data_IF_730617934428
#
_entry.id   IF_730617934428
#
_cell.length_a   1.000
_cell.length_b   1.000
_cell.length_c   1.000
_cell.angle_alpha   90.00
_cell.angle_beta   90.00
_cell.angle_gamma   90.00
#
_symmetry.space_group_name_H-M   'P 1'
#
loop_
_entity.id
_entity.type
_entity.pdbx_description
1 polymer ?
#
# COMPACT_ATOMS: atom_id res chain seq x y z
N UNK A 1 17.32 9.86 -0.79
CA UNK A 1 15.78 9.53 -1.43
C UNK A 1 16.23 8.29 -1.47
N UNK A 2 15.65 7.22 -1.25
CA UNK A 2 15.57 5.45 -0.77
C UNK A 2 14.48 5.63 -1.69
N UNK A 3 15.03 5.21 -2.87
CA UNK A 3 14.45 5.17 -3.97
C UNK A 3 14.14 3.39 -3.68
N UNK A 4 12.96 3.15 -3.55
CA UNK A 4 11.97 2.11 -3.07
C UNK A 4 11.78 1.57 -4.05
N UNK A 5 12.70 0.56 -4.66
CA UNK A 5 12.53 -0.48 -5.46
C UNK A 5 11.44 -1.12 -5.75
N UNK A 6 10.55 -0.48 -6.46
CA UNK A 6 9.19 -1.47 -6.70
C UNK A 6 9.59 -2.88 -6.95
N UNK A 7 8.92 -3.61 -6.25
CA UNK A 7 9.09 -5.38 -6.29
C UNK A 7 8.68 -5.54 -7.72
N UNK A 8 9.40 -6.47 -8.26
CA UNK A 8 9.47 -6.81 -9.42
C UNK A 8 8.11 -8.03 -9.33
N UNK A 9 7.02 -7.82 -9.91
CA UNK A 9 6.26 -8.88 -9.22
C UNK A 9 5.91 -9.97 -10.71
N UNK A 10 6.03 -11.33 -10.26
CA UNK A 10 5.67 -12.67 -11.07
C UNK A 10 4.42 -12.36 -11.98
N UNK A 11 4.41 -12.81 -12.82
CA UNK A 11 2.85 -12.76 -13.81
C UNK A 11 2.27 -12.85 -13.26
N UNK A 12 1.72 -13.96 -12.40
CA UNK A 12 0.42 -13.88 -11.41
C UNK A 12 0.19 -12.83 -10.28
N UNK A 13 1.20 -12.32 -9.57
CA UNK A 13 1.46 -11.49 -8.85
C UNK A 13 0.96 -9.98 -9.54
N UNK A 14 1.21 -9.85 -10.93
CA UNK A 14 0.68 -8.69 -11.76
C UNK A 14 -0.45 -8.92 -11.62
N UNK A 15 -1.00 -10.19 -12.52
CA UNK A 15 -2.67 -10.40 -12.48
C UNK A 15 -3.36 -10.07 -10.67
N UNK A 16 -2.77 -10.66 -10.00
CA UNK A 16 -3.75 -9.93 -8.35
C UNK A 16 -3.63 -8.37 -8.17
N UNK A 17 -2.62 -7.99 -8.58
CA UNK A 17 -2.44 -6.33 -8.87
C UNK A 17 -3.53 -5.59 -9.14
N UNK A 18 -4.05 -5.95 -10.49
CA UNK A 18 -4.79 -5.62 -11.54
C UNK A 18 -6.34 -5.67 -10.60
N UNK A 19 -6.50 -7.42 -10.44
CA UNK A 19 -8.01 -7.68 -9.93
C UNK A 19 -8.12 -6.45 -8.47
N UNK A 20 -7.16 -6.35 -7.58
CA UNK A 20 -6.88 -5.13 -6.40
C UNK A 20 -7.30 -4.01 -6.82
N UNK A 21 -7.09 -2.85 -7.77
CA UNK A 21 -7.06 -2.29 -8.57
C UNK A 21 -8.48 -2.09 -9.44
N UNK A 22 -8.89 -2.98 -9.92
CA UNK A 22 -10.13 -3.07 -9.93
C UNK A 22 -11.24 -3.19 -9.01
N UNK A 23 -11.01 -3.83 -8.25
CA UNK A 23 -11.50 -3.94 -6.81
C UNK A 23 -12.04 -2.77 -6.15
N UNK A 24 -10.59 -2.01 -5.77
CA UNK A 24 -10.53 -1.07 -5.51
C UNK A 24 -11.42 0.39 -5.94
N UNK A 25 -11.22 0.04 -7.38
CA UNK A 25 -12.33 1.71 -8.13
C UNK A 25 -13.65 1.44 -8.24
N UNK A 26 -14.22 -0.25 -8.12
CA UNK A 26 -15.74 -0.36 -7.28
C UNK A 26 -15.90 -0.40 -5.90
N UNK A 27 -14.79 -0.11 -4.90
CA UNK A 27 -15.44 0.05 -3.38
C UNK A 27 -15.53 1.53 -3.40
N UNK A 28 -14.26 2.11 -4.39
CA UNK A 28 -14.42 3.47 -3.89
C UNK A 28 -15.62 4.41 -4.49
N UNK A 29 -16.11 3.69 -5.76
CA UNK A 29 -17.55 4.16 -6.34
C UNK A 29 -18.78 4.21 -5.55
N UNK A 30 -18.35 2.82 -4.66
CA UNK A 30 -19.63 2.37 -4.18
C UNK A 30 -19.52 3.08 -2.28
N UNK A 31 -18.30 4.19 -1.97
CA UNK A 31 -18.06 4.87 -0.64
C UNK A 31 -17.74 3.52 -0.06
N UNK A 32 -17.50 2.51 -0.41
CA UNK A 32 -17.21 1.29 1.04
C UNK A 32 -15.66 1.54 1.44
N UNK A 33 -16.17 2.50 1.93
CA UNK A 33 -14.02 3.26 2.13
C UNK A 33 -13.07 2.37 3.55
N UNK A 34 -13.85 1.50 4.14
CA UNK A 34 -13.26 0.74 5.12
C UNK A 34 -12.36 -0.52 4.09
N UNK A 35 -13.38 -0.92 3.13
CA UNK A 35 -12.91 -2.49 2.12
C UNK A 35 -11.61 -1.55 1.20
N UNK A 36 -12.54 -0.47 1.29
CA UNK A 36 -10.95 0.08 -0.06
C UNK A 36 -9.52 0.59 0.66
N UNK A 37 -9.47 1.06 1.74
CA UNK A 37 -8.25 1.37 2.84
C UNK A 37 -8.02 -0.07 2.67
N UNK A 38 -8.54 -1.26 3.31
CA UNK A 38 -7.57 -2.63 2.90
C UNK A 38 -6.99 -2.76 2.07
N UNK A 39 -8.14 -2.59 0.58
CA UNK A 39 -7.96 -2.90 -0.52
C UNK A 39 -5.68 -2.36 -0.85
N UNK A 40 -5.89 -1.02 -0.65
CA UNK A 40 -4.90 0.32 -0.92
C UNK A 40 -3.58 -0.55 -0.13
N UNK A 41 -3.67 -0.89 1.15
CA UNK A 41 -2.94 -1.40 2.14
C UNK A 41 -2.56 -3.10 1.34
N UNK A 42 -3.22 -3.98 1.05
CA UNK A 42 -3.27 -5.18 0.25
C UNK A 42 -1.93 -4.89 -0.95
N UNK A 43 -2.81 -3.59 -2.06
CA UNK A 43 -1.87 -3.17 -2.94
C UNK A 43 0.05 -2.66 -2.52
N UNK A 44 -0.22 -2.10 -1.94
CA UNK A 44 0.75 -1.51 -1.45
C UNK A 44 2.06 -2.64 -0.55
N UNK A 45 1.48 -3.19 0.12
CA UNK A 45 2.27 -4.56 0.25
C UNK A 45 2.89 -6.06 -0.53
N UNK A 46 1.92 -5.51 -1.53
CA UNK A 46 2.30 -6.64 -2.82
C UNK A 46 3.34 -5.90 -3.38
N UNK A 47 3.31 -4.68 -3.50
CA UNK A 47 4.29 -3.89 -4.74
C UNK A 47 5.65 -3.49 -3.69
N UNK A 48 5.51 -3.85 -2.12
CA UNK A 48 6.52 -3.38 -1.42
C UNK A 48 6.55 -1.97 -1.29
N UNK A 49 5.85 -0.95 -1.67
CA UNK A 49 5.52 -0.27 -1.26
C UNK A 49 5.18 0.05 0.20
N UNK A 50 5.58 1.23 1.45
CA UNK A 50 5.44 1.43 2.12
C UNK A 50 4.19 1.65 2.57
N UNK A 51 3.07 1.36 3.67
CA UNK A 51 1.48 1.71 3.56
C UNK A 51 1.58 3.48 4.49
N UNK A 52 0.46 3.65 3.80
CA UNK A 52 0.35 5.29 3.61
C UNK A 52 -0.02 4.94 5.73
N UNK A 53 0.06 4.24 6.33
CA UNK A 53 0.54 4.59 7.89
C UNK A 53 2.16 4.49 8.26
N UNK A 54 3.13 3.86 7.64
CA UNK A 54 4.35 3.56 7.48
C UNK A 54 4.99 4.97 6.58
N UNK A 55 4.18 5.50 5.78
CA UNK A 55 4.42 6.81 5.17
C UNK A 55 4.07 7.99 6.20
N UNK A 56 3.46 8.01 6.95
CA UNK A 56 2.59 8.89 8.07
C UNK A 56 3.73 8.48 9.28
N UNK A 57 4.42 7.47 9.77
CA UNK A 57 5.38 7.54 10.28
C UNK A 57 6.59 8.31 10.04
N UNK A 58 7.11 8.10 8.71
CA UNK A 58 8.34 8.29 8.16
C UNK A 58 8.11 10.07 8.46
N UNK A 59 6.83 10.41 7.65
CA UNK A 59 6.89 11.93 8.21
C UNK A 59 6.82 12.82 9.08
N UNK A 60 6.89 12.17 10.40
CA UNK A 60 6.53 12.05 11.80
C UNK A 60 7.46 11.88 12.55
N UNK A 61 8.78 11.45 11.83
CA UNK A 61 10.34 11.61 12.38
C UNK A 61 10.14 9.66 13.58
N UNK A 62 9.48 8.55 13.33
CA UNK A 62 9.39 8.18 13.64
C UNK A 62 9.73 7.04 12.45
N UNK A 63 10.11 5.19 13.08
CA UNK A 63 10.44 4.32 12.21
C UNK A 63 9.00 3.79 11.59
N UNK A 64 8.87 2.78 10.58
CA UNK A 64 8.11 1.98 10.30
C UNK A 64 7.46 1.44 10.94
N UNK A 65 7.61 0.92 12.68
CA UNK A 65 6.48 0.50 13.21
C UNK A 65 6.19 1.61 14.53
N UNK A 66 6.40 2.69 14.04
CA UNK A 66 5.80 4.16 14.82
C UNK A 66 6.55 4.34 15.89
N UNK A 67 7.70 3.75 15.67
CA UNK A 67 8.41 3.97 17.09
C UNK A 67 9.35 5.49 16.74
N UNK A 68 9.84 6.30 18.14
CA UNK A 68 11.27 7.57 17.67
C UNK A 68 11.73 6.96 17.15
N UNK A 69 12.30 7.43 16.46
CA UNK A 69 14.33 7.69 15.92
C UNK A 69 14.64 8.65 17.06
N UNK A 70 15.53 8.07 17.90
CA UNK A 70 16.45 8.37 19.14
C UNK A 70 17.60 9.63 17.79
#
# INVERSE_FOLDING_TARGET
>A
MTYLAERVLTEKLAEAKELLERALNILDEHQEYDAAYSTCEAIERLIGAPTTLEQWYMMTGRGPDGEPLN
#
